data_IF_690040060043
#
_entry.id   IF_690040060043
#
_cell.length_a   1.000
_cell.length_b   1.000
_cell.length_c   1.000
_cell.angle_alpha   90.00
_cell.angle_beta   90.00
_cell.angle_gamma   90.00
#
_symmetry.space_group_name_H-M   'P 1'
#
loop_
_entity.id
_entity.type
_entity.pdbx_description
1 polymer ?
#
# COMPACT_ATOMS: atom_id res chain seq x y z
N UNK A 1 -16.62 -5.47 -9.63
CA UNK A 1 -16.58 -4.95 -10.53
C UNK A 1 -15.78 -5.56 -11.88
N UNK A 2 -14.25 -5.57 -11.83
CA UNK A 2 -13.32 -5.80 -12.50
C UNK A 2 -12.89 -7.30 -13.08
N UNK A 3 -13.60 -8.18 -12.42
CA UNK A 3 -13.58 -9.40 -12.52
C UNK A 3 -14.47 -10.16 -13.45
N UNK A 4 -15.91 -8.67 -13.65
CA UNK A 4 -16.90 -8.81 -15.10
C UNK A 4 -16.41 -8.74 -16.36
N UNK A 5 -15.11 -8.13 -16.24
CA UNK A 5 -14.70 -7.75 -17.87
C UNK A 5 -13.95 -8.58 -18.53
N UNK A 6 -14.29 -10.24 -17.84
CA UNK A 6 -13.52 -11.21 -18.63
C UNK A 6 -11.79 -11.15 -18.61
N UNK A 7 -11.31 -9.97 -18.33
CA UNK A 7 -9.63 -9.91 -18.34
C UNK A 7 -9.16 -10.71 -17.08
N UNK A 8 -9.34 -11.09 -15.73
CA UNK A 8 -9.37 -11.54 -14.63
C UNK A 8 -9.61 -13.09 -14.67
N UNK A 9 -9.05 -13.90 -14.38
CA UNK A 9 -10.03 -15.36 -13.96
C UNK A 9 -9.82 -15.37 -12.29
N UNK A 10 -9.50 -14.43 -11.34
CA UNK A 10 -9.57 -14.82 -10.33
C UNK A 10 -9.88 -13.31 -9.39
N UNK A 11 -10.44 -13.33 -8.11
CA UNK A 11 -9.79 -12.22 -7.08
C UNK A 11 -9.69 -12.56 -5.81
N UNK A 12 -8.98 -12.06 -5.01
CA UNK A 12 -8.58 -12.20 -3.06
C UNK A 12 -8.69 -11.21 -2.21
N UNK A 13 -9.87 -11.97 -1.68
CA UNK A 13 -9.74 -10.49 -0.32
C UNK A 13 -9.29 -10.88 0.51
N UNK A 14 -9.02 -10.10 1.19
CA UNK A 14 -8.06 -10.01 2.23
C UNK A 14 -8.86 -9.04 3.21
N UNK A 15 -8.51 -9.14 4.51
CA UNK A 15 -9.27 -8.63 5.92
C UNK A 15 -8.40 -7.42 5.81
N UNK A 16 -8.85 -6.05 5.56
CA UNK A 16 -8.03 -4.63 5.86
C UNK A 16 -7.25 -4.58 7.58
N UNK A 17 -6.30 -4.33 7.14
CA UNK A 17 -5.42 -4.41 8.46
C UNK A 17 -6.14 -2.52 8.62
N UNK A 18 -5.88 -2.97 10.29
CA UNK A 18 -6.27 -1.64 10.77
C UNK A 18 -5.32 -1.01 10.91
N UNK A 19 -5.40 0.75 11.08
CA UNK A 19 -4.39 1.59 11.49
C UNK A 19 -3.32 1.13 12.60
N UNK A 20 -3.94 0.41 13.58
CA UNK A 20 -3.64 0.08 15.11
C UNK A 20 -2.63 -0.82 14.85
N UNK A 21 -2.91 -1.80 13.83
CA UNK A 21 -1.58 -2.54 13.47
C UNK A 21 -0.82 -2.34 12.40
N UNK A 22 -1.10 -1.14 11.66
CA UNK A 22 -0.06 -0.76 11.02
C UNK A 22 1.09 0.30 12.09
N UNK A 23 0.80 0.65 12.93
CA UNK A 23 1.45 1.26 13.85
C UNK A 23 2.27 0.38 14.71
N UNK A 24 1.64 -0.73 15.36
CA UNK A 24 2.26 -1.76 16.28
C UNK A 24 3.41 -2.19 15.19
N UNK A 25 3.12 -2.46 14.14
CA UNK A 25 4.42 -3.19 12.93
C UNK A 25 6.01 -2.58 12.94
N UNK A 26 4.75 -1.06 12.65
CA UNK A 26 6.30 -0.27 12.07
C UNK A 26 7.16 0.09 13.28
N UNK A 27 6.58 0.01 14.95
CA UNK A 27 6.99 0.14 16.28
C UNK A 27 7.86 -1.07 16.63
N UNK A 28 7.59 -2.15 16.22
CA UNK A 28 8.31 -3.38 16.10
C UNK A 28 9.34 -3.66 15.36
N UNK A 29 9.58 -2.47 13.88
CA UNK A 29 10.63 -2.91 13.38
C UNK A 29 10.30 -3.94 12.07
N UNK A 30 8.84 -4.27 12.17
CA UNK A 30 8.62 -5.79 11.42
C UNK A 30 8.16 -5.03 9.86
N UNK A 31 8.15 -6.00 9.12
CA UNK A 31 7.34 -5.44 7.89
C UNK A 31 6.20 -6.06 7.34
N UNK A 32 5.33 -5.44 6.69
CA UNK A 32 3.89 -5.63 6.06
C UNK A 32 3.90 -6.73 5.05
N UNK A 33 3.53 -7.46 4.66
CA UNK A 33 3.46 -8.26 3.18
C UNK A 33 3.08 -7.31 2.22
N UNK A 34 3.77 -7.70 0.94
CA UNK A 34 3.50 -6.53 -0.07
C UNK A 34 2.18 -6.34 -0.52
N UNK A 35 1.65 -4.87 -0.54
CA UNK A 35 0.21 -4.58 -1.06
C UNK A 35 -0.53 -4.89 -0.16
N UNK A 36 -0.27 -5.28 1.41
CA UNK A 36 -1.56 -5.66 2.44
C UNK A 36 -2.22 -4.23 2.72
N UNK A 37 -2.13 -2.89 2.50
CA UNK A 37 -2.00 -1.77 2.74
C UNK A 37 -2.66 -0.97 1.67
N UNK A 38 -3.44 0.04 1.47
CA UNK A 38 -3.69 1.37 0.85
C UNK A 38 -4.36 2.15 1.39
N UNK A 39 -3.45 3.15 1.25
CA UNK A 39 -3.38 4.61 1.55
C UNK A 39 -4.21 5.52 0.37
N UNK A 40 -5.69 5.82 0.97
CA UNK A 40 -6.08 7.33 0.16
C UNK A 40 -6.44 8.58 0.99
N UNK A 41 -5.74 9.64 0.45
CA UNK A 41 -4.97 10.14 -0.30
C UNK A 41 -4.03 9.54 0.38
N UNK A 42 -3.19 9.08 -1.53
CA UNK A 42 -1.53 8.87 -1.15
C UNK A 42 -0.70 9.87 -0.79
N UNK A 43 0.06 9.69 0.60
CA UNK A 43 0.84 10.67 1.11
C UNK A 43 1.66 11.68 0.27
N UNK A 44 1.34 12.60 -0.13
CA UNK A 44 1.67 13.71 -0.51
C UNK A 44 3.54 14.12 -0.20
N UNK A 45 3.80 13.65 0.16
CA UNK A 45 5.12 13.52 0.90
C UNK A 45 6.37 13.18 -0.26
N UNK A 46 7.06 13.86 -0.58
CA UNK A 46 8.62 12.91 -1.43
C UNK A 46 8.29 13.22 -2.86
N UNK A 47 7.50 14.36 -3.20
CA UNK A 47 8.02 15.25 -4.12
C UNK A 47 8.89 16.56 -3.97
N UNK A 48 10.03 16.03 -3.44
CA UNK A 48 11.32 16.83 -4.09
C UNK A 48 12.66 16.11 -4.60
N UNK A 49 12.53 16.57 -6.07
CA UNK A 49 13.57 15.93 -7.07
C UNK A 49 14.47 16.75 -6.71
N UNK A 50 15.94 16.55 -5.68
CA UNK A 50 17.34 17.11 -5.70
C UNK A 50 17.35 16.69 -7.38
N UNK A 51 17.81 18.21 -7.91
CA UNK A 51 18.63 17.94 -9.09
C UNK A 51 20.32 18.06 -8.86
N UNK A 52 21.04 16.73 -8.86
CA UNK A 52 22.18 16.39 -8.30
C UNK A 52 23.33 17.05 -10.25
N UNK A 53 23.45 18.31 -9.70
CA UNK A 53 24.28 19.04 -11.25
C UNK A 53 25.51 18.13 -11.38
N UNK A 54 25.77 17.37 -12.14
CA UNK A 54 27.04 17.00 -12.59
C UNK A 54 28.33 17.83 -13.18
#
# INVERSE_FOLDING_TARGET
QQLATKKYTAAVLIRPVSVAEIQRTAHEGLLMPPKSTFFTPKLQTGLVIRQLNL
#
